data_IF_538518084494
#
_entry.id   IF_538518084494
#
_cell.length_a   1.000
_cell.length_b   1.000
_cell.length_c   1.000
_cell.angle_alpha   90.00
_cell.angle_beta   90.00
_cell.angle_gamma   90.00
#
_symmetry.space_group_name_H-M   'P 1'
#
loop_
_entity.id
_entity.type
_entity.pdbx_description
1 polymer ?
#
# COMPACT_ATOMS: atom_id res chain seq x y z
N UNK A 1 -15.27 4.10 -28.45
CA UNK A 1 -14.10 5.19 -28.39
C UNK A 1 -12.76 4.31 -28.66
N UNK A 2 -11.56 5.47 -28.92
CA UNK A 2 -10.69 5.23 -29.57
C UNK A 2 -9.34 5.90 -28.27
N UNK A 3 -8.15 5.47 -27.97
CA UNK A 3 -7.17 5.72 -27.44
C UNK A 3 -5.37 4.86 -27.42
N UNK A 4 -4.81 5.20 -27.11
CA UNK A 4 -3.31 4.83 -27.16
C UNK A 4 -3.22 3.53 -26.23
N UNK A 5 -3.72 4.52 -24.48
CA UNK A 5 -3.39 3.76 -23.48
C UNK A 5 -4.71 3.44 -22.66
N UNK A 6 -5.01 2.51 -22.29
CA UNK A 6 -6.17 1.90 -21.67
C UNK A 6 -6.11 1.81 -20.68
N UNK A 7 -6.09 2.57 -19.25
CA UNK A 7 -5.83 2.10 -17.85
C UNK A 7 -7.23 1.31 -17.30
N UNK A 8 -6.92 0.33 -16.31
CA UNK A 8 -8.61 0.03 -15.79
C UNK A 8 -7.98 0.29 -14.36
N UNK A 9 -9.19 0.53 -13.30
CA UNK A 9 -8.45 1.39 -12.14
C UNK A 9 -8.24 2.38 -11.86
N UNK A 10 -8.48 3.45 -11.56
CA UNK A 10 -8.23 5.13 -10.72
C UNK A 10 -7.71 4.71 -9.27
N UNK A 11 -6.90 3.53 -8.94
CA UNK A 11 -6.32 3.46 -7.51
C UNK A 11 -4.85 3.82 -7.71
N UNK A 12 -4.33 4.11 -6.65
CA UNK A 12 -2.96 4.89 -6.75
C UNK A 12 -2.02 4.20 -8.55
N UNK A 13 -2.08 3.36 -8.56
CA UNK A 13 -0.82 2.58 -9.66
C UNK A 13 -1.60 3.19 -10.90
N UNK A 14 -3.12 3.05 -11.40
CA UNK A 14 -3.68 3.77 -12.19
C UNK A 14 -3.73 5.04 -12.57
N UNK A 15 -3.52 5.99 -11.96
CA UNK A 15 -3.70 7.36 -11.24
C UNK A 15 -2.19 7.71 -11.70
N UNK A 16 -1.30 7.22 -11.07
CA UNK A 16 0.54 7.33 -11.67
C UNK A 16 0.58 6.92 -12.79
N UNK A 17 0.62 6.08 -13.17
CA UNK A 17 0.44 5.34 -14.54
C UNK A 17 0.24 6.87 -15.39
N UNK A 18 -1.53 6.91 -15.23
CA UNK A 18 -1.90 7.89 -16.29
C UNK A 18 -1.26 9.14 -15.76
N UNK A 19 -0.80 9.63 -14.98
CA UNK A 19 0.00 11.05 -14.56
C UNK A 19 1.42 11.06 -15.49
N UNK A 20 2.35 9.98 -15.44
CA UNK A 20 3.59 10.01 -16.01
C UNK A 20 3.32 9.60 -17.51
N UNK A 21 2.06 8.72 -17.77
CA UNK A 21 2.09 8.64 -19.71
C UNK A 21 1.66 10.17 -20.11
N UNK A 22 0.67 10.58 -19.49
CA UNK A 22 0.15 12.09 -19.97
C UNK A 22 1.79 13.27 -20.02
N UNK A 23 2.87 12.66 -19.18
CA UNK A 23 3.77 13.48 -19.59
C UNK A 23 4.61 13.59 -20.83
N UNK A 24 4.36 12.04 -21.35
CA UNK A 24 4.72 11.83 -22.54
C UNK A 24 3.77 12.20 -23.47
N UNK A 25 3.02 12.48 -23.84
CA UNK A 25 1.65 12.96 -24.27
C UNK A 25 0.82 11.92 -25.22
N UNK A 26 0.69 11.21 -24.66
CA UNK A 26 -0.03 9.76 -24.43
C UNK A 26 -1.68 10.32 -24.43
N UNK A 27 -2.41 9.69 -25.54
CA UNK A 27 -3.76 9.26 -25.30
C UNK A 27 -4.17 8.59 -24.13
N UNK A 28 -4.44 8.78 -23.12
CA UNK A 28 -4.97 7.88 -21.93
C UNK A 28 -6.27 8.36 -21.79
N UNK A 29 -7.04 7.32 -21.74
CA UNK A 29 -8.28 7.11 -20.95
C UNK A 29 -7.85 6.37 -19.87
N UNK A 30 -9.03 6.64 -18.27
CA UNK A 30 -8.61 5.52 -16.92
C UNK A 30 -10.41 5.45 -17.25
N UNK A 31 -10.68 4.48 -16.52
CA UNK A 31 -11.93 3.80 -16.35
C UNK A 31 -11.87 3.08 -15.03
N UNK A 32 -12.83 3.57 -14.34
CA UNK A 32 -12.97 2.79 -12.67
C UNK A 32 -14.58 2.23 -12.80
N UNK A 33 -14.76 1.38 -12.00
CA UNK A 33 -16.24 0.70 -11.38
C UNK A 33 -16.92 1.88 -10.96
N UNK A 34 -16.18 2.23 -10.24
CA UNK A 34 -16.43 3.03 -8.98
C UNK A 34 -16.52 4.48 -9.21
N UNK A 35 -15.00 5.34 -8.54
CA UNK A 35 -14.82 6.35 -8.41
C UNK A 35 -13.55 5.98 -8.06
N UNK A 36 -12.53 7.53 -8.41
CA UNK A 36 -10.72 7.43 -8.21
C UNK A 36 -10.91 7.15 -6.55
N UNK A 37 -9.94 6.53 -5.88
CA UNK A 37 -9.51 5.98 -4.57
C UNK A 37 -10.54 5.34 -4.55
N UNK A 38 -12.13 4.92 -4.76
CA UNK A 38 -12.90 3.64 -4.14
C UNK A 38 -11.99 2.82 -2.96
N UNK A 39 -10.79 1.77 -3.92
CA UNK A 39 -10.35 0.85 -2.99
C UNK A 39 -9.59 0.90 -2.30
N UNK A 40 -8.42 0.39 -1.94
CA UNK A 40 -7.26 0.37 -1.35
C UNK A 40 -6.41 1.61 -1.25
N UNK A 41 -6.71 2.62 -2.07
CA UNK A 41 -5.71 3.48 -2.19
C UNK A 41 -6.34 4.25 -1.64
N UNK A 42 -7.75 4.91 -1.49
CA UNK A 42 -8.33 5.73 0.08
C UNK A 42 -8.55 4.72 0.83
N UNK A 43 -8.75 3.79 1.60
CA UNK A 43 -8.93 3.21 2.27
C UNK A 43 -8.01 2.80 3.50
N UNK A 44 -6.56 2.90 2.61
CA UNK A 44 -5.37 2.38 3.33
C UNK A 44 -4.96 3.58 4.45
N UNK A 45 -4.16 3.15 5.27
CA UNK A 45 -3.62 4.16 6.70
C UNK A 45 -3.36 5.78 6.37
N UNK A 46 -2.74 5.56 5.10
CA UNK A 46 -1.93 7.02 4.20
C UNK A 46 -0.74 7.00 5.22
N UNK A 47 0.28 5.93 5.32
CA UNK A 47 1.47 5.80 6.09
C UNK A 47 2.64 5.87 4.75
N UNK A 48 3.13 6.55 4.47
CA UNK A 48 4.30 6.52 3.26
C UNK A 48 5.56 5.85 3.89
N UNK A 49 5.64 4.77 3.89
CA UNK A 49 6.62 4.21 3.92
C UNK A 49 7.89 4.08 3.25
N UNK A 50 8.85 4.51 2.90
CA UNK A 50 9.76 4.02 1.99
C UNK A 50 10.36 1.97 2.00
N UNK A 51 10.44 1.92 0.54
CA UNK A 51 11.27 0.19 0.80
C UNK A 51 9.95 -0.22 0.38
N UNK A 52 10.50 -1.94 0.26
CA UNK A 52 9.34 -3.01 0.16
C UNK A 52 9.48 -3.56 1.65
N UNK A 53 8.59 -4.34 2.39
CA UNK A 53 8.49 -5.04 3.16
C UNK A 53 9.62 -6.05 3.19
N UNK A 54 9.81 -6.72 2.61
CA UNK A 54 10.76 -7.50 2.68
C UNK A 54 12.55 -7.05 2.74
N UNK A 55 13.23 -7.94 3.56
CA UNK A 55 14.90 -7.37 3.52
C UNK A 55 15.39 -7.39 2.46
N UNK A 56 16.44 -6.55 2.59
CA UNK A 56 17.37 -6.66 1.26
C UNK A 56 18.29 -7.88 0.68
N UNK A 57 18.27 -8.49 1.54
CA UNK A 57 18.85 -9.71 1.57
C UNK A 57 17.93 -11.13 1.05
N UNK A 58 16.53 -10.47 1.43
CA UNK A 58 15.73 -11.72 1.08
C UNK A 58 15.50 -11.46 -0.77
N UNK A 59 15.10 -9.94 -1.09
CA UNK A 59 15.21 -9.45 -2.64
C UNK A 59 16.26 -10.21 -3.66
N UNK A 60 17.38 -9.86 -3.12
CA UNK A 60 19.08 -10.44 -3.37
C UNK A 60 18.65 -11.67 -3.68
N UNK A 61 18.25 -12.61 -2.38
CA UNK A 61 18.14 -14.07 -2.45
C UNK A 61 17.12 -14.64 -3.73
N UNK A 62 15.96 -13.70 -3.98
CA UNK A 62 14.97 -14.02 -4.67
C UNK A 62 15.36 -13.32 -6.28
N UNK A 63 15.93 -12.67 -6.58
CA UNK A 63 15.95 -11.82 -7.31
C UNK A 63 17.75 -12.10 -7.69
N UNK A 64 18.46 -11.95 -7.59
CA UNK A 64 20.32 -11.98 -7.34
C UNK A 64 20.67 -10.75 -7.49
N UNK A 65 21.89 -10.74 -7.10
CA UNK A 65 22.48 -9.46 -6.71
C UNK A 65 22.04 -8.13 -7.60
N UNK A 66 22.04 -8.25 -8.82
CA UNK A 66 22.16 -7.21 -9.62
C UNK A 66 20.81 -6.69 -10.01
N UNK A 67 19.59 -7.39 -10.11
CA UNK A 67 17.93 -7.39 -10.29
C UNK A 67 17.84 -6.49 -8.64
N UNK A 68 18.43 -7.60 -7.56
CA UNK A 68 18.11 -7.30 -6.27
C UNK A 68 18.31 -6.18 -6.06
N UNK A 69 19.29 -5.38 -6.42
CA UNK A 69 19.68 -3.93 -5.80
C UNK A 69 19.01 -2.59 -6.65
N UNK A 70 19.04 -3.57 -8.14
CA UNK A 70 18.27 -2.45 -8.59
C UNK A 70 16.48 -2.17 -8.13
N UNK A 71 16.01 -3.45 -7.51
CA UNK A 71 14.51 -2.87 -7.49
C UNK A 71 14.76 -2.68 -5.46
N UNK A 72 15.97 -3.06 -5.03
CA UNK A 72 16.03 -2.47 -3.69
C UNK A 72 16.37 -0.75 -4.30
N UNK A 73 17.40 -0.03 -5.09
CA UNK A 73 17.39 1.19 -4.69
C UNK A 73 16.16 1.86 -5.52
N UNK A 74 15.39 1.54 -6.19
CA UNK A 74 14.14 1.78 -6.83
C UNK A 74 13.49 2.06 -5.87
N UNK A 75 13.03 1.00 -5.02
CA UNK A 75 12.19 1.20 -4.32
C UNK A 75 11.79 1.62 -2.83
N UNK A 76 13.16 2.14 -2.52
CA UNK A 76 13.78 3.12 -1.57
C UNK A 76 13.42 4.47 -1.91
N UNK A 77 13.27 4.93 -3.18
CA UNK A 77 13.13 5.95 -3.71
C UNK A 77 11.98 6.25 -3.29
N UNK A 78 10.44 5.04 -3.55
CA UNK A 78 9.65 5.34 -3.57
C UNK A 78 8.25 6.61 -2.84
N UNK A 79 9.09 6.69 -1.48
CA UNK A 79 8.12 7.60 -0.88
C UNK A 79 8.63 8.88 -1.42
N UNK A 80 10.21 9.37 -2.10
CA UNK A 80 10.24 10.45 -2.95
C UNK A 80 9.59 10.79 -4.08
N UNK A 81 9.13 9.91 -4.77
CA UNK A 81 8.13 9.38 -5.75
C UNK A 81 7.10 10.05 -5.20
N UNK A 82 6.34 9.66 -4.39
CA UNK A 82 4.54 10.12 -3.60
C UNK A 82 5.21 11.97 -3.37
N UNK A 83 6.03 12.56 -2.27
CA UNK A 83 6.15 13.59 -1.85
C UNK A 83 6.23 14.35 -3.25
N UNK A 84 7.05 14.37 -3.97
CA UNK A 84 7.76 15.17 -5.44
C UNK A 84 6.46 14.66 -6.40
N UNK A 85 5.22 14.19 -6.78
CA UNK A 85 4.49 14.14 -7.32
C UNK A 85 3.60 15.21 -6.12
N UNK A 86 3.43 15.11 -4.74
CA UNK A 86 2.22 16.28 -4.48
C UNK A 86 2.63 17.45 -4.60
N UNK A 87 4.39 17.40 -4.62
CA UNK A 87 4.78 19.14 -4.50
C UNK A 87 4.56 19.52 -5.90
N UNK A 88 5.29 18.84 -6.65
CA UNK A 88 4.96 19.32 -8.70
C UNK A 88 3.73 19.49 -9.14
N UNK A 89 2.26 18.91 -8.05
CA UNK A 89 1.11 18.76 -8.89
C UNK A 89 0.17 19.53 -7.60
N UNK A 90 0.53 19.82 -6.60
CA UNK A 90 0.04 21.19 -5.90
C UNK A 90 -1.15 20.28 -5.17
N UNK A 91 -0.69 19.27 -5.20
CA UNK A 91 -2.01 18.12 -4.45
C UNK A 91 -2.31 18.43 -2.89
N UNK A 92 -3.52 19.02 -2.61
CA UNK A 92 -3.56 19.23 -1.73
C UNK A 92 -4.25 17.84 -0.69
N UNK A 93 -3.63 17.24 -0.04
CA UNK A 93 -3.43 15.54 0.50
C UNK A 93 -3.12 15.21 2.43
N UNK A 94 -2.55 17.21 2.83
CA UNK A 94 -2.32 17.09 4.12
C UNK A 94 -1.21 16.04 4.10
N UNK A 95 -0.56 15.94 3.12
CA UNK A 95 1.34 15.41 3.14
C UNK A 95 1.84 16.36 4.40
N UNK A 96 2.26 14.91 5.23
CA UNK A 96 3.45 15.29 5.95
C UNK A 96 4.83 14.63 5.99
N UNK A 97 5.91 14.83 5.92
CA UNK A 97 6.80 14.33 5.58
C UNK A 97 8.00 14.09 6.85
N UNK A 98 7.27 13.92 7.85
CA UNK A 98 8.23 13.94 8.98
C UNK A 98 8.89 12.70 9.59
N UNK A 99 8.72 11.85 8.40
CA UNK A 99 9.14 10.47 9.11
C UNK A 99 8.85 9.08 9.18
N UNK A 100 9.17 8.28 9.43
CA UNK A 100 8.04 6.80 10.09
C UNK A 100 9.00 6.12 10.68
N UNK A 101 7.97 5.46 12.13
CA UNK A 101 8.83 5.11 12.95
C UNK A 101 8.54 3.46 13.10
N UNK A 102 9.50 2.44 13.03
CA UNK A 102 8.90 1.20 12.94
C UNK A 102 9.71 0.60 14.56
N UNK A 103 8.61 0.74 15.65
CA UNK A 103 9.02 -0.14 17.29
C UNK A 103 9.15 -1.32 17.04
N UNK A 104 10.42 -1.60 17.66
CA UNK A 104 10.32 -3.19 17.97
C UNK A 104 9.45 -3.72 19.32
N UNK A 105 8.31 -4.69 19.17
CA UNK A 105 7.95 -5.10 20.06
C UNK A 105 8.23 -6.05 21.26
N UNK A 106 9.15 -6.24 20.80
CA UNK A 106 10.35 -7.68 21.46
C UNK A 106 11.25 -7.58 21.77
N UNK A 107 12.25 -7.86 21.90
CA UNK A 107 13.90 -8.44 22.18
C UNK A 107 14.20 -8.60 20.99
N UNK A 108 13.30 -9.84 20.79
CA UNK A 108 14.23 -10.66 19.21
C UNK A 108 13.96 -9.08 18.00
N UNK A 109 12.61 -8.44 18.17
CA UNK A 109 12.46 -7.57 17.04
C UNK A 109 13.59 -6.32 17.31
N UNK A 110 13.78 -6.53 18.54
CA UNK A 110 15.36 -5.24 18.61
C UNK A 110 16.60 -5.47 17.93
N UNK A 111 16.82 -6.28 18.14
CA UNK A 111 18.11 -7.09 16.98
C UNK A 111 17.70 -7.00 15.19
N UNK A 112 16.76 -7.06 15.04
CA UNK A 112 15.58 -6.93 14.29
C UNK A 112 15.87 -5.55 13.29
N UNK A 113 15.59 -4.49 14.27
CA UNK A 113 15.68 -3.15 13.97
C UNK A 113 17.33 -2.62 13.85
N UNK A 114 17.89 -3.09 14.88
CA UNK A 114 19.54 -2.82 14.69
C UNK A 114 19.89 -3.06 13.19
N UNK A 115 20.06 -4.32 12.82
CA UNK A 115 20.42 -4.95 11.57
C UNK A 115 19.61 -4.00 10.48
N UNK A 116 18.21 -3.70 10.53
CA UNK A 116 17.57 -2.84 9.97
C UNK A 116 18.25 -1.07 9.78
N UNK A 117 18.83 -0.64 10.71
CA UNK A 117 19.33 0.51 10.67
C UNK A 117 20.54 0.74 9.70
N UNK A 118 21.44 -0.57 10.49
CA UNK A 118 22.64 -0.60 10.10
C UNK A 118 22.82 -1.19 8.48
N UNK A 119 21.73 -1.92 8.06
CA UNK A 119 22.03 -2.02 6.28
C UNK A 119 21.32 -0.65 5.79
N UNK A 120 19.78 -0.04 5.97
CA UNK A 120 19.79 1.35 5.32
C UNK A 120 20.58 2.21 5.45
N UNK A 121 21.44 2.30 6.38
CA UNK A 121 22.49 3.26 6.60
C UNK A 121 23.77 2.78 5.65
N UNK A 122 24.27 2.15 5.15
CA UNK A 122 25.12 1.26 4.29
C UNK A 122 24.46 1.54 2.87
N UNK A 123 23.56 1.79 2.36
CA UNK A 123 22.39 2.32 1.34
C UNK A 123 22.25 3.76 1.44
N UNK A 124 23.01 4.52 2.40
CA UNK A 124 23.08 6.41 2.01
C UNK A 124 21.07 6.31 2.42
N UNK A 125 20.81 5.50 3.15
CA UNK A 125 19.35 5.91 3.53
C UNK A 125 19.27 6.94 5.38
N UNK A 126 18.78 7.92 5.51
CA UNK A 126 18.79 8.84 6.37
C UNK A 126 17.91 7.98 7.21
N UNK A 127 18.37 7.20 8.14
CA UNK A 127 17.62 6.38 9.00
C UNK A 127 18.43 6.41 10.75
N UNK A 128 17.81 6.55 11.59
CA UNK A 128 18.44 6.59 12.79
C UNK A 128 17.86 5.19 13.65
N UNK A 129 18.88 5.12 14.75
CA UNK A 129 17.90 4.07 15.83
C UNK A 129 17.64 4.93 17.09
N UNK A 130 16.47 4.79 17.66
CA UNK A 130 15.90 5.41 18.86
C UNK A 130 15.90 4.75 19.72
N UNK A 131 16.90 5.04 20.99
CA UNK A 131 16.70 4.20 22.62
C UNK A 131 15.23 4.05 23.02
N UNK A 132 14.78 3.62 24.07
CA UNK A 132 13.81 3.10 24.15
C UNK A 132 13.20 4.49 25.21
N UNK A 133 13.47 5.33 25.63
CA UNK A 133 13.22 6.82 26.19
C UNK A 133 12.85 7.82 24.97
N UNK A 134 13.95 7.56 23.92
CA UNK A 134 13.53 8.44 22.63
C UNK A 134 11.73 7.70 22.27
N UNK A 135 12.17 6.61 22.01
CA UNK A 135 10.51 5.69 21.60
C UNK A 135 9.45 5.83 21.99
N UNK A 136 9.91 6.15 23.54
CA UNK A 136 8.42 6.35 24.38
C UNK A 136 7.71 7.73 24.15
N UNK A 137 8.87 8.44 24.00
CA UNK A 137 8.65 10.22 23.54
C UNK A 137 8.04 10.72 22.80
N UNK A 138 8.88 9.97 21.33
CA UNK A 138 8.26 10.40 20.04
C UNK A 138 6.74 9.10 19.59
N UNK A 139 6.65 8.07 20.40
CA UNK A 139 5.30 7.59 20.45
C UNK A 139 3.79 7.79 21.33
N UNK A 140 4.49 8.64 22.23
CA UNK A 140 3.41 8.46 23.12
C UNK A 140 3.16 7.46 24.04
N UNK A 141 3.73 6.24 23.89
CA UNK A 141 3.97 4.91 24.60
C UNK A 141 5.20 3.99 24.90
N UNK A 142 4.97 3.64 25.99
CA UNK A 142 6.09 3.25 26.94
C UNK A 142 5.72 1.07 26.22
N UNK A 143 4.85 1.30 25.68
CA UNK A 143 4.91 -0.19 25.12
C UNK A 143 5.86 -0.83 24.58
N UNK A 144 6.64 0.18 23.92
CA UNK A 144 7.86 -0.19 22.76
C UNK A 144 9.83 -0.66 23.60
N UNK A 145 10.46 -0.78 22.98
CA UNK A 145 11.66 -0.83 23.46
C UNK A 145 12.50 0.23 22.14
N UNK A 146 13.15 -0.37 21.44
CA UNK A 146 14.18 0.71 20.58
C UNK A 146 13.06 0.65 18.96
N UNK A 147 13.45 1.84 17.84
CA UNK A 147 12.40 2.24 17.35
C UNK A 147 13.96 2.25 16.38
N UNK A 148 12.75 1.72 14.84
CA UNK A 148 13.92 3.00 13.73
C UNK A 148 13.51 3.83 13.30
N UNK A 149 13.65 5.08 12.90
CA UNK A 149 13.40 6.40 12.24
C UNK A 149 13.98 6.18 10.68
N UNK A 150 13.28 6.13 10.31
CA UNK A 150 13.00 6.60 8.58
C UNK A 150 12.88 8.34 8.13
N UNK A 151 13.73 8.88 7.86
CA UNK A 151 13.20 10.40 7.85
C UNK A 151 12.55 10.85 6.44
N UNK A 152 12.79 9.75 5.29
CA UNK A 152 11.97 9.70 3.94
C UNK A 152 10.36 9.61 4.01
N UNK A 153 9.89 8.57 5.34
CA UNK A 153 8.64 8.40 5.17
C UNK A 153 7.92 9.20 5.93
N UNK A 154 6.88 9.06 6.16
CA UNK A 154 5.67 10.13 6.73
C UNK A 154 4.16 9.92 6.33
N UNK A 155 3.08 10.99 6.60
CA UNK A 155 1.87 10.94 6.20
C UNK A 155 1.57 11.20 4.93
N UNK A 156 -0.15 11.23 4.37
CA UNK A 156 -1.17 11.76 3.92
C UNK A 156 -2.55 11.60 3.79
N UNK A 157 -3.34 12.08 3.49
CA UNK A 157 -4.70 11.55 3.52
C UNK A 157 -5.25 11.15 2.37
N UNK A 158 -5.10 9.18 2.30
CA UNK A 158 -4.82 8.76 1.05
C UNK A 158 -5.99 9.19 0.26
N UNK A 159 -7.33 9.24 0.23
CA UNK A 159 -8.29 9.33 -0.54
C UNK A 159 -8.44 10.86 -1.00
N UNK A 160 -7.62 11.74 -0.92
CA UNK A 160 -7.06 12.83 -1.00
C UNK A 160 -6.06 12.81 -2.06
N UNK A 161 -5.10 12.03 -1.69
CA UNK A 161 -3.88 12.00 -3.06
C UNK A 161 -4.41 11.31 -3.78
N UNK A 162 -5.31 10.33 -4.11
CA UNK A 162 -5.87 9.41 -5.19
C UNK A 162 -6.97 11.00 -5.99
N UNK A 163 -7.77 11.33 -5.24
CA UNK A 163 -8.15 12.89 -6.32
C UNK A 163 -7.58 13.62 -6.49
N UNK A 164 -6.07 13.98 -5.64
CA UNK A 164 -5.04 14.67 -6.11
C UNK A 164 -4.25 14.52 -7.18
N UNK A 165 -3.84 13.14 -7.76
CA UNK A 165 -3.67 12.72 -9.04
C UNK A 165 -4.38 12.36 -10.01
N UNK A 166 -5.60 12.37 -9.90
CA UNK A 166 -7.01 12.55 -10.79
C UNK A 166 -6.74 13.83 -10.79
N UNK A 167 -7.27 14.86 -10.21
CA UNK A 167 -7.43 15.96 -11.32
C UNK A 167 -6.13 16.24 -11.63
N UNK A 168 -4.90 15.93 -10.76
CA UNK A 168 -3.71 16.45 -11.87
C UNK A 168 -3.82 16.17 -13.38
N UNK A 169 -3.89 14.39 -13.31
CA UNK A 169 -4.34 13.59 -14.95
C UNK A 169 -4.88 14.37 -15.44
N UNK A 170 -6.45 14.75 -15.06
CA UNK A 170 -7.28 15.43 -15.76
C UNK A 170 -6.77 16.78 -16.36
N UNK A 171 -6.07 17.19 -15.51
CA UNK A 171 -5.36 18.92 -16.15
C UNK A 171 -4.58 18.75 -17.44
N UNK A 172 -3.67 17.57 -17.11
CA UNK A 172 -3.28 17.14 -18.19
C UNK A 172 -3.35 16.35 -19.86
N UNK A 173 -4.96 16.79 -19.74
CA UNK A 173 -5.57 15.91 -21.27
C UNK A 173 -5.99 14.35 -20.69
N UNK A 174 -6.14 14.01 -19.79
CA UNK A 174 -6.13 12.25 -19.00
C UNK A 174 -7.80 12.25 -19.15
N UNK A 175 -8.34 11.19 -19.75
CA UNK A 175 -9.66 11.19 -19.91
C UNK A 175 -10.29 10.40 -18.81
N UNK A 176 -11.05 10.43 -17.49
CA UNK A 176 -10.98 9.60 -16.43
C UNK A 176 -13.04 9.18 -16.18
N UNK A 177 -13.36 8.24 -16.89
CA UNK A 177 -14.74 7.54 -16.79
C UNK A 177 -14.45 7.23 -15.01
N UNK A 178 -15.80 7.13 -14.58
CA UNK A 178 -16.14 6.69 -13.17
C UNK A 178 -17.49 5.84 -13.88
N UNK A 179 -17.97 5.42 -12.79
CA UNK A 179 -19.08 4.34 -12.88
C UNK A 179 -19.20 3.39 -14.14
N UNK A 180 -18.04 2.77 -14.40
CA UNK A 180 -17.50 2.33 -15.92
C UNK A 180 -17.12 0.90 -15.30
N UNK A 181 -17.46 -0.03 -14.84
CA UNK A 181 -17.10 -1.67 -14.94
C UNK A 181 -16.97 -1.96 -16.02
N UNK A 182 -15.66 -2.25 -16.57
CA UNK A 182 -14.71 -3.21 -17.47
C UNK A 182 -15.55 -4.42 -17.27
N UNK A 183 -16.45 -5.70 -17.96
CA UNK A 183 -16.34 -6.54 -17.96
C UNK A 183 -15.51 -7.64 -19.22
N UNK A 184 -15.12 -7.20 -19.64
CA UNK A 184 -14.35 -8.08 -20.80
C UNK A 184 -13.40 -7.40 -21.51
N UNK A 185 -12.29 -8.21 -21.74
CA UNK A 185 -11.04 -7.33 -22.70
C UNK A 185 -10.76 -8.51 -23.95
N UNK A 186 -11.06 -8.30 -24.87
CA UNK A 186 -10.78 -9.26 -26.29
C UNK A 186 -9.84 -8.45 -27.12
N UNK A 187 -8.81 -9.49 -27.97
CA UNK A 187 -7.83 -8.66 -28.95
C UNK A 187 -8.75 -8.31 -29.68
N UNK A 188 -8.58 -6.85 -30.55
CA UNK A 188 -9.13 -6.94 -32.04
C UNK A 188 -7.80 -6.64 -33.04
N UNK A 189 -7.67 -7.12 -33.46
CA UNK A 189 -6.55 -7.14 -34.62
C UNK A 189 -5.31 -6.91 -33.83
N UNK A 190 -4.30 -5.81 -34.21
CA UNK A 190 -3.26 -5.11 -33.47
C UNK A 190 -3.32 -4.85 -32.34
N UNK A 191 -4.70 -4.78 -31.57
CA UNK A 191 -5.50 -3.90 -30.62
C UNK A 191 -5.94 -4.75 -29.68
N UNK A 192 -6.40 -3.73 -28.69
CA UNK A 192 -7.37 -4.73 -27.52
C UNK A 192 -8.71 -4.04 -27.69
N UNK A 193 -9.67 -4.51 -27.64
CA UNK A 193 -10.98 -3.78 -26.92
C UNK A 193 -11.61 -4.41 -25.21
N UNK A 194 -11.73 -3.49 -24.92
CA UNK A 194 -12.28 -3.37 -23.06
C UNK A 194 -13.73 -2.95 -23.76
N UNK A 195 -14.69 -3.82 -22.69
CA UNK A 195 -16.59 -3.27 -22.87
C UNK A 195 -16.62 -3.32 -21.32
N UNK A 196 -17.63 -2.47 -21.33
CA UNK A 196 -18.23 -1.90 -20.14
C UNK A 196 -20.29 -2.54 -20.71
N UNK A 197 -20.31 -1.73 -19.29
CA UNK A 197 -22.12 -2.11 -19.92
C UNK A 197 -22.55 -1.11 -21.07
N UNK A 198 -21.70 0.18 -21.09
CA UNK A 198 -22.41 1.13 -22.20
C UNK A 198 -21.95 1.68 -23.25
N UNK A 199 -20.64 0.95 -23.14
CA UNK A 199 -19.40 1.30 -24.31
C UNK A 199 -18.36 0.37 -24.60
N UNK A 200 -17.45 0.65 -25.69
CA UNK A 200 -16.53 0.01 -25.95
C UNK A 200 -15.49 1.00 -26.39
N UNK A 201 -14.45 0.37 -25.93
CA UNK A 201 -13.03 1.29 -25.76
C UNK A 201 -11.99 0.38 -26.62
N UNK A 202 -11.03 0.83 -27.78
CA UNK A 202 -10.10 0.26 -28.24
C UNK A 202 -9.07 0.78 -27.58
N UNK A 203 -7.94 0.38 -27.51
CA UNK A 203 -6.82 1.07 -27.19
C UNK A 203 -5.49 -0.35 -27.55
N UNK A 204 -4.35 0.64 -27.82
CA UNK A 204 -3.33 -0.12 -28.38
C UNK A 204 -2.79 -0.62 -26.98
N UNK A 205 -2.65 -0.10 -26.50
CA UNK A 205 -1.76 -1.00 -24.68
C UNK A 205 -3.52 -0.98 -23.84
N UNK A 206 -3.31 -1.91 -22.59
CA UNK A 206 -4.31 -2.22 -21.52
C UNK A 206 -3.24 -2.34 -20.60
N UNK A 207 -3.62 -1.30 -19.36
CA UNK A 207 -2.88 -1.32 -17.98
C UNK A 207 -4.24 -1.83 -17.13
N UNK A 208 -4.29 -3.43 -16.24
CA UNK A 208 -4.79 -3.44 -15.37
C UNK A 208 -4.01 -2.88 -14.15
N UNK A 209 -4.79 -1.87 -13.61
CA UNK A 209 -4.24 -1.51 -12.45
C UNK A 209 -5.30 -1.69 -10.93
N UNK A 210 -5.86 -2.81 -11.29
CA UNK A 210 -6.64 -3.41 -10.39
C UNK A 210 -6.24 -3.52 -8.85
N UNK A 211 -5.38 -4.45 -8.32
CA UNK A 211 -4.44 -5.10 -7.80
C UNK A 211 -5.46 -6.34 -6.86
N UNK A 212 -6.08 -5.93 -5.93
CA UNK A 212 -6.79 -6.43 -5.03
C UNK A 212 -8.11 -6.95 -5.42
N UNK A 213 -9.05 -5.84 -6.37
CA UNK A 213 -9.91 -5.71 -7.24
C UNK A 213 -10.25 -5.84 -8.26
N UNK A 214 -9.49 -6.91 -8.80
CA UNK A 214 -10.41 -7.44 -10.34
C UNK A 214 -11.23 -8.62 -10.42
N UNK A 215 -12.09 -8.56 -9.34
CA UNK A 215 -13.23 -9.38 -8.81
C UNK A 215 -14.48 -8.88 -7.95
N UNK A 216 -14.77 -7.47 -8.82
CA UNK A 216 -15.28 -6.93 -7.87
C UNK A 216 -17.16 -7.24 -9.07
N UNK A 217 -18.22 -7.11 -7.63
CA UNK A 217 -19.33 -7.59 -8.35
C UNK A 217 -19.15 -9.22 -8.37
N UNK A 218 -19.11 -9.85 -8.04
CA UNK A 218 -18.73 -11.54 -8.09
C UNK A 218 -18.64 -11.93 -9.36
N UNK A 219 -17.67 -10.69 -10.36
CA UNK A 219 -17.60 -11.08 -11.58
C UNK A 219 -16.25 -12.12 -11.45
N UNK A 220 -16.08 -13.20 -12.54
CA UNK A 220 -15.02 -14.31 -12.00
C UNK A 220 -13.87 -13.56 -12.53
N UNK A 221 -13.36 -12.49 -12.93
CA UNK A 221 -12.34 -11.33 -12.74
C UNK A 221 -12.23 -11.06 -14.13
N UNK A 222 -11.64 -9.98 -14.38
CA UNK A 222 -11.11 -9.13 -15.35
C UNK A 222 -10.37 -9.68 -16.65
N UNK A 223 -8.92 -10.29 -15.86
CA UNK A 223 -8.52 -11.32 -16.76
C UNK A 223 -8.39 -12.97 -16.31
N UNK A 224 -8.50 -13.87 -16.98
CA UNK A 224 -8.08 -15.56 -16.64
C UNK A 224 -6.98 -15.35 -15.46
N UNK A 225 -7.13 -15.60 -14.23
CA UNK A 225 -6.74 -15.99 -13.19
C UNK A 225 -5.94 -14.71 -12.36
N UNK A 226 -6.20 -13.62 -12.63
CA UNK A 226 -5.53 -12.89 -12.21
C UNK A 226 -5.86 -12.59 -10.58
N UNK A 227 -6.94 -12.21 -10.16
CA UNK A 227 -7.45 -12.53 -8.93
C UNK A 227 -7.47 -13.40 -8.10
N UNK A 228 -6.62 -14.40 -8.85
CA UNK A 228 -6.14 -15.95 -8.44
C UNK A 228 -4.15 -16.34 -7.98
N UNK A 229 -3.96 -14.95 -8.84
CA UNK A 229 -1.82 -14.55 -8.01
C UNK A 229 -1.79 -13.71 -6.70
N UNK A 230 -3.06 -13.77 -6.39
CA UNK A 230 -2.77 -12.69 -5.45
C UNK A 230 -3.36 -13.67 -3.90
N UNK A 231 -3.13 -13.60 -2.80
CA UNK A 231 -3.41 -13.36 -1.39
C UNK A 231 -4.42 -12.17 -0.95
N UNK A 232 -5.90 -11.81 -1.15
CA UNK A 232 -6.96 -10.74 -0.47
C UNK A 232 -7.21 -10.87 0.98
N UNK A 233 -6.47 -9.75 1.59
CA UNK A 233 -6.93 -9.68 2.42
C UNK A 233 -7.34 -8.42 3.08
N UNK A 234 -8.34 -8.37 4.22
CA UNK A 234 -8.45 -6.62 4.65
C UNK A 234 -7.75 -6.65 5.76
N UNK A 235 -7.63 -4.73 5.30
CA UNK A 235 -6.24 -4.37 6.58
C UNK A 235 -7.70 -3.40 7.45
N UNK A 236 -8.09 -3.50 8.69
CA UNK A 236 -9.16 -2.55 9.58
C UNK A 236 -8.74 -1.34 9.86
N UNK A 237 -9.27 -0.64 9.89
CA UNK A 237 -8.70 0.98 10.49
C UNK A 237 -10.47 1.16 12.12
N UNK A 238 -9.84 1.92 12.53
CA UNK A 238 -10.66 3.34 13.17
C UNK A 238 -9.91 4.08 13.88
N UNK A 239 -10.81 5.15 13.66
CA UNK A 239 -10.71 6.83 14.13
C UNK A 239 -11.13 7.12 15.13
N UNK A 240 -10.38 7.57 16.21
CA UNK A 240 -11.09 8.33 17.45
C UNK A 240 -12.16 9.40 16.81
N UNK A 241 -12.95 10.31 17.68
CA UNK A 241 -13.20 11.81 17.61
C UNK A 241 -11.67 12.15 17.52
N UNK A 242 -11.61 13.44 17.23
CA UNK A 242 -10.40 14.62 17.25
C UNK A 242 -10.26 14.88 19.01
N UNK A 243 -8.75 14.08 18.89
CA UNK A 243 -7.83 14.16 20.50
C UNK A 243 -7.90 15.72 21.13
N UNK A 244 -8.21 15.54 22.42
CA UNK A 244 -8.24 16.96 23.00
C UNK A 244 -6.49 17.40 22.85
N UNK A 245 -5.95 18.31 22.70
CA UNK A 245 -4.52 19.10 22.69
C UNK A 245 -3.90 18.40 23.55
N UNK A 246 -4.07 18.39 24.95
CA UNK A 246 -3.51 17.73 25.90
C UNK A 246 -3.18 15.86 25.63
N UNK A 247 -4.51 15.39 24.55
CA UNK A 247 -3.71 14.22 24.05
C UNK A 247 -2.59 14.18 22.82
N UNK A 248 -3.13 15.16 21.82
CA UNK A 248 -2.51 15.61 21.19
C UNK A 248 -1.25 15.76 21.14
N UNK A 249 -0.34 16.44 22.33
CA UNK A 249 0.71 16.63 22.24
C UNK A 249 1.12 15.54 23.22
N UNK A 250 0.59 14.28 23.65
CA UNK A 250 0.94 13.27 24.47
C UNK A 250 1.43 12.31 23.48
N UNK A 251 0.67 12.11 22.14
CA UNK A 251 0.69 10.90 21.48
C UNK A 251 1.29 11.59 20.14
N UNK A 252 2.28 10.76 19.44
CA UNK A 252 3.03 10.79 18.29
C UNK A 252 3.31 12.83 18.49
N UNK A 253 3.76 13.18 19.50
CA UNK A 253 3.38 14.69 19.49
C UNK A 253 4.25 15.64 18.21
N UNK A 254 5.17 14.88 17.50
CA UNK A 254 6.12 15.14 16.28
C UNK A 254 5.29 15.16 15.06
N UNK A 255 4.27 14.47 15.01
CA UNK A 255 3.54 13.65 13.95
C UNK A 255 3.75 13.48 13.17
N UNK A 256 4.83 12.24 13.61
CA UNK A 256 5.62 10.66 13.20
C UNK A 256 4.32 9.62 13.06
N UNK A 257 4.73 8.97 11.86
CA UNK A 257 3.88 7.40 11.70
C UNK A 257 4.31 6.62 12.05
N UNK A 258 3.36 5.72 12.64
CA UNK A 258 4.36 4.20 13.32
C UNK A 258 3.83 2.83 12.60
N UNK A 259 4.60 2.15 12.54
CA UNK A 259 3.84 0.57 12.28
C UNK A 259 5.05 -0.16 13.22
N UNK A 260 4.18 -1.17 13.86
CA UNK A 260 5.46 -2.24 14.49
C UNK A 260 5.53 -3.48 13.79
N UNK A 261 6.60 -4.05 14.84
CA UNK A 261 7.17 -5.42 13.83
C UNK A 261 6.76 -6.74 14.10
N UNK A 262 5.11 -6.36 14.93
CA UNK A 262 4.42 -7.63 15.54
C UNK A 262 3.83 -8.35 13.83
N UNK A 263 3.75 -9.36 13.86
CA UNK A 263 3.36 -10.18 12.64
C UNK A 263 1.63 -10.08 12.14
N UNK A 264 1.22 -9.89 13.49
CA UNK A 264 0.10 -9.37 13.09
C UNK A 264 0.28 -7.53 13.36
N UNK A 265 1.13 -6.45 12.43
CA UNK A 265 1.01 -5.33 12.76
C UNK A 265 -0.16 -4.34 13.49
N UNK A 266 0.34 -3.53 14.24
CA UNK A 266 -0.43 -2.48 14.37
C UNK A 266 0.25 -1.10 13.58
N UNK A 267 -0.67 -0.57 13.22
CA UNK A 267 0.32 0.86 12.55
C UNK A 267 -0.98 1.91 12.89
N UNK A 268 -0.57 3.15 13.33
CA UNK A 268 -0.65 4.27 13.87
C UNK A 268 -0.40 5.30 13.38
N UNK A 269 -1.37 6.73 13.07
CA UNK A 269 -1.56 8.20 12.98
C UNK A 269 -1.96 9.03 13.57
N UNK A 270 -1.85 10.12 13.84
CA UNK A 270 -2.89 11.43 14.18
C UNK A 270 -3.03 11.64 12.64
N UNK A 271 -4.68 12.05 12.14
CA UNK A 271 -4.80 12.79 11.08
C UNK A 271 -4.65 13.98 11.54
N UNK A 272 -4.72 14.87 10.52
CA UNK A 272 -4.85 16.49 9.92
C UNK A 272 -5.76 17.15 11.16
N UNK A 273 -6.82 16.30 11.79
CA UNK A 273 -7.79 17.10 12.29
C UNK A 273 -7.48 16.66 13.93
N UNK A 274 -6.74 16.28 14.12
CA UNK A 274 -6.31 14.97 15.57
C UNK A 274 -6.76 13.78 15.72
N UNK A 275 -7.29 13.47 14.64
CA UNK A 275 -7.82 12.08 15.39
C UNK A 275 -6.77 10.61 15.25
N UNK A 276 -7.15 10.36 16.13
CA UNK A 276 -6.10 9.02 16.28
C UNK A 276 -6.21 7.70 15.41
N UNK A 277 -6.07 7.53 14.07
CA UNK A 277 -6.37 6.49 13.88
C UNK A 277 -5.09 5.19 13.87
N UNK A 278 -5.69 3.91 14.28
CA UNK A 278 -5.36 2.75 14.82
C UNK A 278 -5.98 1.81 13.38
N UNK A 279 -4.83 1.28 12.59
CA UNK A 279 -5.08 -0.19 11.91
C UNK A 279 -4.25 -1.28 12.33
N UNK A 280 -4.80 -2.24 11.93
CA UNK A 280 -4.24 -3.70 12.93
C UNK A 280 -4.91 -4.39 11.44
N UNK A 281 -3.66 -5.70 11.80
CA UNK A 281 -4.74 -6.95 10.77
C UNK A 281 -6.43 -7.31 10.65
N UNK A 282 -6.96 -6.96 10.32
CA UNK A 282 -8.09 -7.38 9.68
C UNK A 282 -8.15 -9.08 9.43
N UNK A 283 -9.55 -9.27 9.06
CA UNK A 283 -10.13 -10.88 8.72
C UNK A 283 -10.25 -11.16 7.18
N UNK A 284 -10.35 -12.18 6.37
CA UNK A 284 -10.37 -11.72 5.21
C UNK A 284 -11.86 -11.63 4.56
N UNK A 285 -12.97 -11.49 5.60
CA UNK A 285 -13.93 -10.64 5.70
C UNK A 285 -13.80 -9.14 5.87
N UNK A 286 -14.80 -8.41 5.22
CA UNK A 286 -14.63 -6.97 5.32
C UNK A 286 -15.83 -6.62 6.55
N UNK A 287 -15.26 -6.09 7.37
CA UNK A 287 -15.67 -5.26 8.43
C UNK A 287 -17.02 -4.58 8.75
N UNK A 288 -18.09 -5.08 8.79
CA UNK A 288 -19.17 -4.29 8.52
C UNK A 288 -19.73 -3.56 10.09
N UNK A 289 -19.71 -3.65 11.03
CA UNK A 289 -20.05 -3.03 12.39
C UNK A 289 -18.72 -2.88 13.30
N UNK A 290 -18.62 -1.83 14.50
CA UNK A 290 -17.47 -1.87 15.18
C UNK A 290 -17.01 -3.00 15.50
N UNK A 291 -18.04 -3.15 16.05
CA UNK A 291 -17.62 -5.08 16.87
C UNK A 291 -16.70 -5.65 15.96
N UNK A 292 -16.52 -5.39 14.90
CA UNK A 292 -15.92 -6.34 13.91
C UNK A 292 -14.14 -5.87 14.21
N UNK A 293 -13.97 -4.47 14.98
CA UNK A 293 -13.23 -4.25 15.34
C UNK A 293 -12.64 -3.93 16.76
N UNK A 294 -13.47 -4.80 17.69
CA UNK A 294 -12.92 -4.35 18.70
C UNK A 294 -11.68 -5.05 19.20
N UNK A 295 -10.83 -6.18 18.60
CA UNK A 295 -9.21 -6.30 18.63
C UNK A 295 -8.83 -4.89 18.72
N UNK A 296 -8.67 -3.69 17.81
CA UNK A 296 -8.49 -3.05 17.26
C UNK A 296 -8.35 -2.04 18.31
N UNK A 297 -9.54 -2.04 18.69
CA UNK A 297 -10.56 -1.00 19.91
C UNK A 297 -9.55 -1.17 21.53
N UNK A 298 -9.32 -2.31 20.96
CA UNK A 298 -8.82 -2.95 23.19
C UNK A 298 -7.08 -2.61 22.87
N UNK A 299 -6.71 -2.71 21.09
CA UNK A 299 -4.94 -2.09 21.45
C UNK A 299 -5.00 -0.65 21.50
N UNK A 300 -5.92 0.33 21.40
CA UNK A 300 -5.75 1.86 21.41
C UNK A 300 -5.37 2.05 23.01
N UNK A 301 -6.38 1.11 23.73
CA UNK A 301 -6.29 1.37 25.44
C UNK A 301 -4.89 0.59 25.49
N UNK A 302 -4.65 -0.62 25.23
CA UNK A 302 -3.47 -0.85 25.62
C UNK A 302 -2.27 -0.06 25.19
N UNK A 303 -2.19 0.53 23.92
CA UNK A 303 -0.99 1.92 23.65
C UNK A 303 -0.77 2.85 24.36
N UNK A 304 -2.27 3.29 24.29
CA UNK A 304 -2.34 4.78 24.99
C UNK A 304 -3.24 4.34 26.19
N UNK A 305 -2.75 4.35 27.36
CA UNK A 305 -3.65 3.77 27.98
C UNK A 305 -4.08 5.60 28.87
N UNK A 306 -3.24 6.41 28.40
CA UNK A 306 -4.15 7.97 28.50
C UNK A 306 -5.35 8.49 27.80
N UNK A 307 -5.66 7.64 26.87
CA UNK A 307 -7.17 7.65 26.28
C UNK A 307 -8.17 6.42 27.13
N UNK A 308 -8.57 7.16 28.33
CA UNK A 308 -9.37 6.41 29.25
C UNK A 308 -11.12 5.73 28.45
N UNK A 309 -11.43 6.91 27.75
CA UNK A 309 -12.46 6.27 26.88
C UNK A 309 -12.58 6.72 25.95
N UNK A 310 -12.10 5.69 24.91
CA UNK A 310 -12.27 6.45 23.13
C UNK A 310 -13.36 6.30 22.65
N UNK A 311 -13.69 7.71 22.09
CA UNK A 311 -14.78 7.67 21.11
C UNK A 311 -14.42 7.15 19.77
N UNK A 312 -15.32 6.30 18.84
CA UNK A 312 -14.90 6.47 17.77
C UNK A 312 -16.06 7.21 16.69
N UNK A 313 -15.02 7.45 15.83
CA UNK A 313 -16.04 8.67 14.50
C UNK A 313 -16.05 7.99 13.47
N UNK A 314 -14.97 7.14 13.35
CA UNK A 314 -15.19 5.98 11.93
C UNK A 314 -14.19 4.97 11.89
N UNK A 315 -14.95 4.22 11.52
CA UNK A 315 -14.26 2.70 11.31
C UNK A 315 -14.48 2.44 9.96
N UNK A 316 -13.81 1.63 8.90
CA UNK A 316 -13.73 1.30 7.89
C UNK A 316 -12.57 0.11 7.48
N UNK A 317 -12.25 -0.99 6.24
CA UNK A 317 -11.92 -1.62 6.02
C UNK A 317 -11.59 -1.73 4.60
N UNK A 318 -10.59 -1.77 4.18
CA UNK A 318 -9.46 -2.11 2.71
C UNK A 318 -8.83 -3.69 2.15
N UNK A 319 -9.25 -3.95 1.32
CA UNK A 319 -8.91 -5.01 0.59
C UNK A 319 -7.23 -5.01 0.20
N UNK A 320 -6.21 -5.10 0.89
CA UNK A 320 -5.08 -5.13 0.43
C UNK A 320 -4.75 -7.12 -0.21
N UNK A 321 -3.70 -6.58 -1.45
CA UNK A 321 -3.43 -7.75 -2.01
C UNK A 321 -1.86 -8.45 -1.27
N UNK A 322 -1.99 -10.03 -1.09
CA UNK A 322 -0.25 -10.21 -1.19
C UNK A 322 0.14 -11.36 -1.98
N UNK A 323 1.41 -11.10 -2.25
CA UNK A 323 2.32 -12.63 -2.87
C UNK A 323 2.33 -13.10 -2.06
N UNK A 324 2.52 -14.86 -2.71
CA UNK A 324 3.67 -15.68 -1.97
C UNK A 324 5.02 -15.13 -1.45
N UNK A 325 5.85 -14.59 -2.60
CA UNK A 325 7.10 -13.82 -2.38
C UNK A 325 7.29 -13.12 -1.76
N UNK A 326 6.11 -12.44 -1.57
CA UNK A 326 6.28 -10.94 -0.81
C UNK A 326 7.11 -9.85 -1.61
N UNK A 327 7.41 -10.15 -2.76
CA UNK A 327 7.49 -8.81 -3.75
C UNK A 327 5.89 -8.34 -4.76
N UNK A 328 6.35 -7.21 -5.18
CA UNK A 328 5.15 -6.85 -6.20
C UNK A 328 5.08 -7.81 -7.58
N UNK A 329 4.41 -7.87 -8.28
CA UNK A 329 4.46 -8.34 -9.57
C UNK A 329 4.02 -7.73 -10.85
N UNK A 330 4.74 -8.22 -11.55
CA UNK A 330 4.30 -7.07 -13.10
C UNK A 330 4.11 -7.89 -13.92
N UNK A 331 2.56 -8.79 -13.93
CA UNK A 331 2.43 -9.35 -15.21
C UNK A 331 2.32 -9.24 -16.55
N UNK A 332 2.34 -9.77 -17.31
CA UNK A 332 2.88 -9.45 -18.72
C UNK A 332 1.63 -10.70 -19.05
N UNK A 333 0.58 -9.78 -19.53
CA UNK A 333 -0.87 -10.90 -19.92
C UNK A 333 -0.84 -11.52 -21.33
N UNK A 334 -0.67 -10.60 -22.15
CA UNK A 334 -0.65 -10.46 -23.51
C UNK A 334 0.58 -9.35 -23.91
N UNK A 335 0.95 -9.43 -25.52
CA UNK A 335 1.25 -8.38 -25.71
C UNK A 335 0.98 -7.25 -25.87
N UNK A 336 1.19 -5.88 -24.71
CA UNK A 336 0.84 -4.85 -24.62
C UNK A 336 -0.59 -4.67 -23.75
N UNK A 337 -0.51 -5.94 -23.02
CA UNK A 337 -1.40 -6.06 -22.00
C UNK A 337 -0.87 -6.19 -20.65
N UNK A 338 -0.74 -5.56 -19.28
CA UNK A 338 0.02 -5.48 -18.17
C UNK A 338 -0.65 -5.40 -17.10
N UNK A 339 -0.27 -5.67 -15.88
CA UNK A 339 -0.88 -5.64 -14.47
C UNK A 339 0.24 -5.10 -13.54
N UNK A 340 0.20 -4.17 -12.88
CA UNK A 340 0.95 -3.85 -11.31
C UNK A 340 0.14 -4.18 -10.22
N UNK A 341 1.08 -5.25 -9.45
CA UNK A 341 -0.34 -5.82 -8.20
C UNK A 341 0.55 -6.38 -7.13
N UNK A 342 0.17 -6.28 -5.76
CA UNK A 342 0.71 -7.53 -4.74
C UNK A 342 1.45 -6.73 -4.33
N UNK A 343 1.11 -5.40 -3.47
CA UNK A 343 2.37 -4.39 -2.85
C UNK A 343 2.48 -5.05 -1.21
N UNK A 344 2.08 -5.62 -0.99
CA UNK A 344 2.08 -6.58 0.60
C UNK A 344 1.89 -5.92 1.88
N UNK A 345 1.44 -4.59 1.55
CA UNK A 345 0.87 -3.53 2.24
C UNK A 345 1.58 -2.49 2.80
N UNK A 346 2.74 -2.07 1.43
CA UNK A 346 3.58 -0.98 1.56
C UNK A 346 3.03 -0.51 -0.01
N UNK A 347 1.68 -0.15 -0.06
CA UNK A 347 0.84 -0.07 -1.34
C UNK A 347 0.60 2.16 -1.85
N UNK A 348 1.43 2.64 -0.67
CA UNK A 348 0.84 4.35 -0.76
C UNK A 348 2.33 4.48 -1.63
N UNK A 349 3.79 4.34 -1.14
CA UNK A 349 4.57 4.33 -2.15
C UNK A 349 4.69 3.10 -3.35
N UNK A 350 4.40 2.44 -3.27
CA UNK A 350 5.02 1.00 -4.19
C UNK A 350 4.17 0.93 -5.42
N UNK A 351 2.88 1.71 -5.06
CA UNK A 351 1.34 1.76 -5.85
C UNK A 351 2.19 2.93 -6.93
N UNK A 352 2.23 3.95 -6.43
CA UNK A 352 2.90 5.09 -7.15
C UNK A 352 3.75 4.64 -8.43
N UNK A 353 4.57 3.72 -7.48
CA UNK A 353 6.14 3.65 -8.18
C UNK A 353 5.49 2.49 -9.54
N UNK A 354 5.02 1.60 -8.84
CA UNK A 354 4.49 0.33 -9.64
C UNK A 354 3.34 0.98 -11.07
N UNK A 355 3.54 2.68 -10.55
CA UNK A 355 2.17 2.93 -12.19
C UNK A 355 2.92 4.04 -12.99
N UNK A 356 4.44 4.44 -11.94
CA UNK A 356 5.38 5.29 -13.24
C UNK A 356 5.76 3.73 -13.89
N UNK A 357 6.52 2.70 -13.25
CA UNK A 357 7.06 1.67 -13.93
C UNK A 357 6.24 1.11 -15.54
N UNK A 358 5.17 0.75 -15.08
CA UNK A 358 3.80 0.42 -16.36
C UNK A 358 3.77 1.77 -17.45
N UNK A 359 4.00 3.06 -16.97
CA UNK A 359 4.19 3.81 -18.01
C UNK A 359 5.18 3.72 -18.35
N UNK A 360 6.46 3.73 -18.18
CA UNK A 360 7.67 3.98 -18.87
C UNK A 360 7.95 1.94 -19.64
N UNK A 361 7.20 0.85 -18.45
CA UNK A 361 7.16 -0.12 -19.91
C UNK A 361 6.42 -0.17 -21.19
N UNK A 362 5.21 0.48 -20.95
CA UNK A 362 4.41 0.76 -22.70
C UNK A 362 4.99 1.91 -23.20
N UNK A 363 5.81 2.69 -22.99
CA UNK A 363 6.81 3.68 -23.71
C UNK A 363 8.28 3.29 -24.19
N UNK A 364 8.86 3.08 -23.45
CA UNK A 364 10.06 3.12 -23.39
C UNK A 364 11.10 1.21 -24.06
N UNK A 365 10.13 1.31 -24.94
CA UNK A 365 10.34 -0.29 -25.38
C UNK A 365 10.60 -1.49 -24.83
N UNK A 366 9.61 -1.10 -23.55
CA UNK A 366 9.69 -2.59 -22.93
C UNK A 366 10.66 -2.25 -21.87
N UNK A 367 11.50 -1.20 -21.17
CA UNK A 367 12.25 -1.50 -20.48
C UNK A 367 11.78 -1.44 -18.91
N UNK A 368 11.93 -2.10 -18.20
CA UNK A 368 11.11 -1.67 -16.78
C UNK A 368 12.83 -1.05 -16.12
N UNK A 369 12.34 0.58 -14.93
CA UNK A 369 13.32 1.02 -14.44
C UNK A 369 13.76 0.00 -13.13
N UNK A 370 14.61 -0.61 -12.73
CA UNK A 370 15.00 -1.11 -11.89
C UNK A 370 15.01 -2.76 -12.21
N UNK A 371 14.60 -3.24 -13.06
CA UNK A 371 14.83 -4.36 -13.12
C UNK A 371 13.40 -5.51 -12.37
N UNK A 372 12.44 -5.30 -11.79
CA UNK A 372 11.24 -6.38 -11.39
C UNK A 372 11.07 -7.24 -12.38
N UNK A 373 11.49 -8.48 -12.20
CA UNK A 373 10.97 -9.24 -13.77
C UNK A 373 9.54 -9.25 -14.22
N UNK A 374 9.51 -9.49 -15.37
CA UNK A 374 7.57 -9.38 -15.93
C UNK A 374 7.68 -11.14 -15.71
N UNK A 375 6.84 -11.27 -15.31
CA UNK A 375 5.87 -12.79 -15.05
C UNK A 375 4.70 -13.02 -15.53
N UNK A 376 4.36 -14.31 -15.65
CA UNK A 376 3.44 -14.85 -16.41
C UNK A 376 2.16 -15.27 -14.94
N UNK A 377 0.90 -15.06 -15.17
CA UNK A 377 0.23 -15.06 -14.11
C UNK A 377 0.21 -16.84 -13.65
N UNK A 378 0.49 -16.90 -12.47
CA UNK A 378 0.46 -17.93 -11.51
C UNK A 378 -0.54 -18.30 -10.69
N UNK A 379 -1.89 -18.81 -11.10
CA UNK A 379 -2.72 -19.11 -9.94
C UNK A 379 -2.47 -19.38 -8.81
N UNK A 380 -2.68 -19.24 -7.68
CA UNK A 380 -2.21 -20.05 -5.98
C UNK A 380 -3.42 -21.16 -6.60
N UNK A 381 -2.79 -22.44 -6.47
CA UNK A 381 -3.73 -23.58 -6.19
C UNK A 381 -4.60 -24.08 -4.87
N UNK A 382 -5.41 -24.85 -5.17
CA UNK A 382 -6.05 -24.90 -3.82
C UNK A 382 -7.13 -23.34 -2.85
N UNK A 383 -7.78 -23.20 -3.91
CA UNK A 383 -8.28 -21.48 -3.59
C UNK A 383 -9.47 -22.21 -2.27
N UNK A 384 -10.15 -22.96 -2.41
CA UNK A 384 -11.31 -23.43 -1.31
C UNK A 384 -10.52 -23.84 0.49
N UNK A 385 -9.22 -23.54 0.57
CA UNK A 385 -8.71 -23.90 1.44
C UNK A 385 -8.16 -22.73 1.86
N UNK A 386 -7.97 -21.66 0.87
CA UNK A 386 -7.71 -20.35 1.62
C UNK A 386 -7.97 -20.28 2.93
N UNK A 387 -9.21 -19.78 3.08
CA UNK A 387 -10.01 -19.34 4.81
C UNK A 387 -9.37 -20.29 5.24
N UNK A 388 -9.53 -21.34 5.94
CA UNK A 388 -8.96 -22.08 6.96
C UNK A 388 -7.49 -21.99 7.12
N UNK A 389 -6.49 -21.95 5.81
CA UNK A 389 -5.02 -21.73 6.09
C UNK A 389 -4.90 -20.13 6.55
N UNK A 390 -5.41 -18.91 6.23
CA UNK A 390 -5.55 -17.74 6.29
C UNK A 390 -5.93 -17.65 7.90
N UNK A 391 -7.11 -18.34 8.39
CA UNK A 391 -7.31 -18.49 10.07
C UNK A 391 -6.15 -18.77 10.28
N UNK A 392 -6.23 -20.43 10.11
CA UNK A 392 -5.00 -21.08 10.94
C UNK A 392 -3.32 -20.11 10.70
N UNK A 393 -2.95 -19.56 9.91
CA UNK A 393 -1.85 -18.51 10.12
C UNK A 393 -2.10 -17.36 10.86
N UNK A 394 -3.25 -16.97 10.77
CA UNK A 394 -3.56 -15.74 11.57
C UNK A 394 -3.58 -16.26 13.43
N UNK A 395 -4.18 -17.46 13.86
CA UNK A 395 -3.70 -17.85 14.84
C UNK A 395 -2.90 -18.57 15.37
N UNK A 396 -1.81 -19.06 14.50
CA UNK A 396 -0.86 -19.43 14.44
C UNK A 396 0.42 -18.20 14.92
N UNK A 397 0.19 -16.86 14.08
CA UNK A 397 1.05 -15.40 14.12
C UNK A 397 0.39 -14.87 15.01
N UNK A 398 -0.89 -14.62 15.94
CA UNK A 398 -1.34 -14.47 16.97
C UNK A 398 -0.87 -14.75 18.23
N UNK A 399 -0.82 -15.68 18.40
CA UNK A 399 0.35 -17.16 19.21
C UNK A 399 1.87 -16.53 19.24
N UNK A 400 2.18 -16.85 18.37
CA UNK A 400 3.75 -16.40 18.06
C UNK A 400 3.50 -14.34 19.03
N UNK A 401 2.86 -13.67 18.46
CA UNK A 401 3.44 -12.79 18.98
C UNK A 401 3.03 -12.33 20.66
N UNK A 402 2.22 -13.06 20.80
CA UNK A 402 1.91 -13.31 22.55
C UNK A 402 3.06 -13.93 23.06
N UNK A 403 3.93 -15.10 22.89
CA UNK A 403 4.69 -15.91 23.42
C UNK A 403 5.66 -14.83 22.82
N UNK A 404 6.33 -14.12 21.93
CA UNK A 404 7.27 -13.35 21.94
C UNK A 404 7.27 -11.87 22.97
N UNK A 405 5.86 -11.62 22.87
CA UNK A 405 5.62 -10.17 23.58
C UNK A 405 5.76 -10.78 25.33
N UNK A 406 5.89 -11.72 25.74
CA UNK A 406 6.16 -12.18 26.87
C UNK A 406 7.41 -12.30 27.55
N UNK A 407 8.36 -12.41 26.84
CA UNK A 407 9.95 -12.38 26.96
C UNK A 407 10.25 -10.90 27.99
N UNK A 408 10.37 -10.92 29.20
CA UNK A 408 10.99 -9.76 29.91
C UNK A 408 12.48 -9.22 29.31
N UNK A 409 12.91 -8.36 29.30
CA UNK A 409 14.63 -7.84 28.72
C UNK A 409 15.13 -8.51 29.84
N UNK A 410 16.15 -8.81 29.55
CA UNK A 410 17.47 -9.43 30.40
C UNK A 410 18.39 -7.97 30.46
#
# INVERSE_FOLDING_TARGET
MDCDILIIGAGFTGLSAALHLSELEQDVVVVDAVEPGYGASGRNGGQVIPGLKLYPEEVRKQLGDEKGNAVINATNRSADLVFDLIKKYQIDCKANRNGFIQPAFSNTSCGVIRSRVELLSKLGAPVELLDKETTAEYLGTSSYFIALLDKRGGSLQPLSYARGLAKAAIRQGVKIYSNALVNKIKPLQDRWQASTQKASINANRILICTNGYSDLNNNPGLWPGLNRSIIPLHSFQVATQPLSNKLRQSILPHGHVASDTKRLLNYFRLDHEGRLILGGSGNIYEGKSIRDFSHIVKRIQSLFPQITEPQFEFYWSGKIALTMSGLPHIHEMAPGVYSGLGYNGRGVGMATLMGQWLAELVTDGGQIPGMLPLTTIKPIKLQSFRKPVITATYFWKSLQDRVEGRQKPI
#
